data_IF_363971968382
#
_entry.id   IF_363971968382
#
_cell.length_a   1.000
_cell.length_b   1.000
_cell.length_c   1.000
_cell.angle_alpha   90.00
_cell.angle_beta   90.00
_cell.angle_gamma   90.00
#
_symmetry.space_group_name_H-M   'P 1'
#
loop_
_entity.id
_entity.type
_entity.pdbx_description
1 polymer ?
#
# COMPACT_ATOMS: atom_id res chain seq x y z
N UNK A 1 -13.67 19.52 10.67
CA UNK A 1 -13.40 17.90 10.97
C UNK A 1 -12.98 17.44 9.70
N UNK A 2 -11.72 16.70 9.13
CA UNK A 2 -11.28 16.46 7.89
C UNK A 2 -11.93 15.42 7.20
N UNK A 3 -13.11 15.14 6.42
CA UNK A 3 -13.91 14.35 5.95
C UNK A 3 -12.84 13.74 5.28
N UNK A 4 -13.43 12.24 6.01
CA UNK A 4 -12.64 10.75 5.16
C UNK A 4 -13.33 10.19 4.10
N UNK A 5 -12.98 9.81 3.27
CA UNK A 5 -13.95 9.40 1.89
C UNK A 5 -13.10 7.91 1.13
N UNK A 6 -13.15 6.77 1.50
CA UNK A 6 -12.86 5.28 1.19
C UNK A 6 -13.65 4.97 -0.31
N UNK A 7 -12.89 4.14 -1.26
CA UNK A 7 -13.62 4.02 -2.31
C UNK A 7 -13.05 2.09 -2.51
N UNK A 8 -13.70 1.01 -2.27
CA UNK A 8 -13.39 0.07 -2.44
C UNK A 8 -13.53 -0.65 -3.58
N UNK A 9 -12.98 -0.87 -4.75
CA UNK A 9 -13.39 -1.50 -6.02
C UNK A 9 -13.15 -2.91 -5.63
N UNK A 10 -14.92 -3.52 -5.53
CA UNK A 10 -15.43 -4.76 -5.14
C UNK A 10 -16.59 -5.32 -6.49
N UNK A 11 -16.40 -5.85 -7.49
CA UNK A 11 -17.46 -6.52 -7.96
C UNK A 11 -18.44 -7.29 -7.47
N UNK A 12 -19.48 -7.09 -7.03
CA UNK A 12 -20.61 -8.06 -7.06
C UNK A 12 -21.11 -8.21 -8.38
N UNK A 13 -20.44 -9.86 -8.57
CA UNK A 13 -21.20 -10.44 -9.40
C UNK A 13 -21.45 -12.01 -8.80
N UNK A 14 -22.79 -12.78 -9.09
CA UNK A 14 -23.42 -13.68 -8.76
C UNK A 14 -22.28 -14.66 -9.94
N UNK A 15 -22.11 -16.05 -9.05
CA UNK A 15 -21.63 -17.27 -10.04
C UNK A 15 -20.20 -17.30 -10.63
N UNK A 16 -19.27 -18.15 -10.29
CA UNK A 16 -18.23 -18.61 -11.27
C UNK A 16 -16.83 -18.42 -10.82
N UNK A 17 -16.24 -19.64 -10.35
CA UNK A 17 -14.93 -19.80 -10.27
C UNK A 17 -13.49 -19.29 -10.09
N UNK A 18 -12.89 -19.39 -8.85
CA UNK A 18 -11.40 -19.68 -8.71
C UNK A 18 -10.41 -18.89 -9.74
N UNK A 19 -10.51 -17.84 -9.62
CA UNK A 19 -9.23 -17.03 -10.46
C UNK A 19 -8.75 -15.80 -8.28
N UNK A 20 -7.51 -16.28 -8.01
CA UNK A 20 -7.15 -15.90 -6.49
C UNK A 20 -5.85 -15.63 -7.07
N UNK A 21 -5.33 -14.04 -7.63
CA UNK A 21 -4.94 -13.44 -7.42
C UNK A 21 -4.64 -12.08 -6.70
N UNK A 22 -4.49 -12.08 -5.22
CA UNK A 22 -4.88 -10.29 -4.68
C UNK A 22 -3.62 -9.53 -4.90
N UNK A 23 -3.71 -8.42 -5.59
CA UNK A 23 -2.80 -7.63 -5.64
C UNK A 23 -3.54 -6.50 -5.15
N UNK A 24 -2.38 -6.19 -3.76
CA UNK A 24 -2.73 -5.46 -3.03
C UNK A 24 -1.99 -3.92 -3.91
N UNK A 25 -2.89 -3.07 -3.52
CA UNK A 25 -2.09 -1.73 -4.44
C UNK A 25 -2.27 -0.99 -2.86
N UNK A 26 -1.00 -0.05 -2.11
CA UNK A 26 -1.53 0.98 -1.18
C UNK A 26 -2.02 2.44 -2.34
N UNK A 27 -2.73 3.14 -2.53
CA UNK A 27 -2.94 4.30 -2.65
C UNK A 27 -3.33 4.82 -1.61
N UNK A 28 -3.08 5.80 -0.90
CA UNK A 28 -2.82 6.38 0.51
C UNK A 28 -3.93 7.64 0.77
N UNK A 29 -5.07 6.91 1.74
CA UNK A 29 -6.25 7.83 2.36
C UNK A 29 -7.34 7.85 2.08
N UNK A 30 -7.96 7.10 3.31
CA UNK A 30 -9.35 7.85 4.07
C UNK A 30 -10.56 7.55 3.62
N UNK A 31 -11.42 6.93 4.52
CA UNK A 31 -12.92 6.05 5.09
C UNK A 31 -13.94 4.87 4.08
N UNK A 32 -13.68 3.78 4.95
CA UNK A 32 -14.59 2.97 5.57
C UNK A 32 -16.07 2.28 4.80
N UNK A 33 -16.17 1.14 4.36
CA UNK A 33 -17.43 0.53 4.71
C UNK A 33 -17.14 -0.82 4.81
N UNK A 34 -17.64 -1.25 6.03
CA UNK A 34 -17.03 -2.81 6.68
C UNK A 34 -17.62 -3.67 5.98
N UNK A 35 -16.68 -5.21 6.17
CA UNK A 35 -17.12 -6.27 6.24
C UNK A 35 -16.79 -7.51 7.03
N UNK A 36 -16.94 -8.23 8.03
CA UNK A 36 -16.74 -9.17 8.65
C UNK A 36 -15.09 -10.49 8.04
N UNK A 37 -14.50 -9.26 9.17
CA UNK A 37 -12.67 -10.35 9.47
C UNK A 37 -12.74 -11.06 10.37
N UNK A 38 -14.32 -11.96 11.01
CA UNK A 38 -13.93 -12.84 12.18
C UNK A 38 -13.99 -14.94 11.37
N UNK A 39 -14.30 -14.52 9.96
CA UNK A 39 -13.94 -15.93 9.49
C UNK A 39 -12.83 -16.04 8.74
N UNK A 40 -11.82 -15.54 8.57
CA UNK A 40 -10.93 -15.49 7.70
C UNK A 40 -9.23 -16.16 8.75
N UNK A 41 -9.48 -15.74 10.31
CA UNK A 41 -8.72 -16.22 11.18
C UNK A 41 -8.76 -17.67 11.37
N UNK A 42 -9.84 -18.71 10.92
CA UNK A 42 -10.08 -20.04 10.83
C UNK A 42 -9.84 -20.90 9.63
N UNK A 43 -9.13 -20.94 9.14
CA UNK A 43 -8.68 -22.01 7.69
C UNK A 43 -7.31 -21.91 7.35
N UNK A 44 -6.29 -22.28 8.27
CA UNK A 44 -4.95 -22.94 7.35
C UNK A 44 -5.25 -23.55 6.42
N UNK A 45 -4.53 -23.83 5.92
CA UNK A 45 -3.37 -25.21 5.01
C UNK A 45 -2.67 -24.59 3.87
N UNK A 46 -1.51 -24.84 3.98
CA UNK A 46 -0.35 -24.93 3.25
C UNK A 46 0.78 -23.85 3.96
N UNK A 47 2.30 -23.67 3.67
CA UNK A 47 3.18 -23.28 3.80
C UNK A 47 3.06 -21.66 3.26
N UNK A 48 3.19 -22.20 1.87
CA UNK A 48 2.66 -21.16 0.52
C UNK A 48 1.80 -20.33 0.45
N UNK A 49 0.69 -20.72 1.19
CA UNK A 49 -0.78 -19.84 1.55
C UNK A 49 0.09 -18.35 2.76
N UNK A 50 0.52 -19.25 3.57
CA UNK A 50 1.05 -18.36 4.75
C UNK A 50 1.98 -17.39 4.47
N UNK A 51 2.81 -17.81 3.32
CA UNK A 51 4.49 -16.61 2.94
C UNK A 51 3.46 -15.72 2.19
N UNK A 52 2.64 -16.58 1.09
CA UNK A 52 1.56 -14.86 0.39
C UNK A 52 0.87 -14.27 1.36
N UNK A 53 0.30 -15.00 2.32
CA UNK A 53 -0.78 -14.30 3.27
C UNK A 53 -0.44 -13.16 4.22
N UNK A 54 0.97 -13.61 4.56
CA UNK A 54 2.12 -13.05 5.51
C UNK A 54 2.37 -11.72 4.42
N UNK A 55 3.40 -11.50 3.50
CA UNK A 55 3.42 -10.68 2.35
C UNK A 55 2.45 -9.70 1.91
N UNK A 56 1.08 -10.05 1.65
CA UNK A 56 0.08 -9.32 1.64
C UNK A 56 -0.23 -8.38 2.81
N UNK A 57 -0.03 -9.25 3.60
CA UNK A 57 -0.50 -8.31 5.33
C UNK A 57 0.73 -7.49 5.47
N UNK A 58 2.20 -8.14 5.07
CA UNK A 58 3.01 -6.64 4.99
C UNK A 58 2.92 -5.42 4.59
N UNK A 59 2.20 -5.76 2.90
CA UNK A 59 2.06 -4.56 2.12
C UNK A 59 0.89 -3.72 2.79
N UNK A 60 -0.15 -4.26 2.92
CA UNK A 60 -1.51 -3.38 4.28
C UNK A 60 -0.80 -3.13 5.21
N UNK A 61 -0.44 -3.51 6.46
CA UNK A 61 -0.32 -3.15 7.46
C UNK A 61 0.99 -1.50 6.98
N UNK A 62 1.88 -1.79 6.39
CA UNK A 62 2.94 -1.17 5.91
C UNK A 62 2.01 0.55 5.20
N UNK A 63 1.29 -0.02 5.03
CA UNK A 63 0.35 1.20 4.23
C UNK A 63 -0.62 1.72 4.71
N UNK A 64 -1.16 0.84 5.84
CA UNK A 64 -2.20 1.50 6.49
C UNK A 64 -1.28 2.81 7.68
N UNK A 65 0.01 1.55 7.86
CA UNK A 65 0.52 2.68 9.26
C UNK A 65 1.27 3.83 8.38
N UNK A 66 1.75 3.83 7.27
CA UNK A 66 1.98 4.98 6.68
C UNK A 66 0.53 6.32 6.67
N UNK A 67 -0.28 5.64 6.62
CA UNK A 67 -1.44 6.42 6.74
C UNK A 67 -1.84 7.20 7.90
N UNK A 68 -1.61 6.41 9.48
CA UNK A 68 -1.55 6.95 10.07
C UNK A 68 -0.34 8.09 10.70
N UNK A 69 0.98 7.52 10.24
CA UNK A 69 1.73 8.59 10.51
C UNK A 69 1.72 9.60 9.68
N UNK A 70 1.37 10.03 8.83
CA UNK A 70 1.05 11.05 7.53
C UNK A 70 -0.02 11.93 8.16
N UNK A 71 -1.20 11.37 9.23
CA UNK A 71 -1.82 12.12 9.78
C UNK A 71 -1.89 12.45 10.60
N UNK A 72 -1.09 12.04 11.89
CA UNK A 72 -0.74 12.26 12.99
C UNK A 72 0.16 13.65 13.11
N UNK A 73 1.35 13.88 11.71
CA UNK A 73 2.54 14.65 11.54
C UNK A 73 2.11 15.92 10.61
N UNK A 74 1.37 15.43 9.59
CA UNK A 74 1.08 16.48 8.57
C UNK A 74 -0.20 16.45 8.66
N UNK A 75 -1.46 17.09 9.75
CA UNK A 75 -2.65 16.97 10.09
C UNK A 75 -3.08 17.65 8.76
N UNK A 76 -2.84 18.52 8.03
CA UNK A 76 -3.60 19.89 6.93
C UNK A 76 -3.05 18.94 5.68
N UNK A 77 -2.58 17.99 5.50
CA UNK A 77 -2.23 17.37 3.86
C UNK A 77 -3.61 16.20 3.75
N UNK A 78 -4.09 16.04 2.54
CA UNK A 78 -5.66 15.88 2.45
C UNK A 78 -5.13 14.74 1.13
N UNK A 79 -5.97 13.08 2.04
CA UNK A 79 -4.85 12.25 1.46
C UNK A 79 -6.43 11.36 1.01
N UNK A 80 -5.69 10.36 -0.11
CA UNK A 80 -7.30 8.98 -0.26
C UNK A 80 -6.68 7.74 -0.87
N UNK A 81 -7.26 6.64 -0.06
CA UNK A 81 -6.74 5.29 0.23
C UNK A 81 -7.43 4.24 -0.66
N UNK A 82 -7.11 3.55 -1.48
CA UNK A 82 -7.66 2.76 -2.03
C UNK A 82 -7.03 1.27 -2.19
N UNK A 83 -8.13 0.69 -1.97
CA UNK A 83 -7.21 -1.00 -1.36
C UNK A 83 -7.50 -1.50 -2.93
N UNK A 84 -6.84 -2.05 -3.99
CA UNK A 84 -7.21 -2.59 -4.89
C UNK A 84 -6.65 -4.16 -4.43
N UNK A 85 -8.09 -4.87 -4.88
CA UNK A 85 -8.01 -6.33 -4.52
C UNK A 85 -8.24 -6.99 -5.77
N UNK A 86 -8.65 -6.83 -7.01
CA UNK A 86 -8.84 -7.48 -7.85
C UNK A 86 -7.98 -6.45 -8.75
N UNK A 87 -6.66 -6.79 -9.51
CA UNK A 87 -5.43 -6.24 -10.50
C UNK A 87 -6.11 -5.73 -11.72
N UNK A 88 -7.55 -6.99 -12.26
CA UNK A 88 -8.07 -6.37 -13.48
C UNK A 88 -8.49 -5.14 -13.61
N UNK A 89 -8.95 -4.70 -12.63
CA UNK A 89 -9.31 -3.29 -12.41
C UNK A 89 -8.57 -1.57 -12.31
N UNK A 90 -7.28 -2.59 -13.01
CA UNK A 90 -6.14 -1.39 -13.60
C UNK A 90 -5.97 -1.74 -14.81
N UNK A 91 -6.35 -2.27 -15.51
CA UNK A 91 -7.06 -2.33 -17.10
C UNK A 91 -8.36 -1.48 -17.30
N UNK A 92 -8.02 -1.05 -18.86
CA UNK A 92 -9.50 -1.10 -19.56
C UNK A 92 -10.10 -1.55 -19.04
N UNK A 93 -11.16 -1.48 -18.96
CA UNK A 93 -12.78 -2.50 -19.55
C UNK A 93 -12.43 -2.77 -21.32
N UNK A 94 -12.25 -2.59 -22.19
CA UNK A 94 -11.91 -2.52 -23.83
C UNK A 94 -10.32 -3.74 -23.92
N UNK A 95 -9.79 -3.73 -22.79
CA UNK A 95 -8.65 -4.79 -22.85
C UNK A 95 -9.00 -6.36 -21.57
N UNK A 96 -9.90 -5.81 -20.99
CA UNK A 96 -10.15 -7.27 -19.93
C UNK A 96 -11.82 -6.78 -19.66
N UNK A 97 -12.26 -8.17 -19.58
CA UNK A 97 -13.66 -7.76 -18.89
C UNK A 97 -14.15 -7.50 -17.28
N UNK A 98 -12.84 -7.62 -16.67
CA UNK A 98 -12.65 -7.10 -15.15
C UNK A 98 -12.44 -5.64 -14.85
N UNK A 99 -11.88 -4.94 -16.44
CA UNK A 99 -11.05 -3.85 -16.39
C UNK A 99 -12.48 -2.52 -15.90
N UNK A 100 -11.24 -1.43 -15.70
CA UNK A 100 -12.27 -0.42 -15.33
C UNK A 100 -12.29 0.71 -16.64
N UNK A 101 -13.84 1.25 -16.62
CA UNK A 101 -13.90 2.74 -17.47
C UNK A 101 -13.07 3.51 -17.12
N UNK A 102 -12.27 4.56 -17.70
CA UNK A 102 -12.04 6.10 -17.53
C UNK A 102 -12.08 6.82 -16.39
N UNK A 103 -14.20 6.09 -16.05
CA UNK A 103 -14.25 7.06 -15.09
C UNK A 103 -14.42 6.86 -14.04
N UNK A 104 -14.89 5.24 -13.96
CA UNK A 104 -14.26 4.48 -12.56
C UNK A 104 -12.34 4.36 -12.03
N UNK A 105 -11.83 4.58 -12.96
CA UNK A 105 -10.49 4.76 -13.14
C UNK A 105 -9.93 6.23 -12.24
N UNK A 106 -10.46 7.46 -12.98
CA UNK A 106 -10.47 8.94 -12.39
C UNK A 106 -10.49 8.72 -11.07
N UNK A 107 -11.79 8.75 -10.96
CA UNK A 107 -13.08 8.75 -9.83
C UNK A 107 -11.84 8.14 -8.17
N UNK A 108 -10.80 7.20 -8.52
CA UNK A 108 -10.31 6.33 -7.93
C UNK A 108 -9.19 6.85 -7.40
N UNK A 109 -8.08 7.42 -8.58
CA UNK A 109 -6.68 7.88 -9.17
C UNK A 109 -6.48 9.11 -9.42
N UNK A 110 -7.61 9.71 -9.31
CA UNK A 110 -7.75 11.42 -9.75
C UNK A 110 -7.34 11.51 -11.69
N UNK A 111 -7.03 12.39 -11.68
CA UNK A 111 -6.63 13.08 -13.11
C UNK A 111 -5.10 13.87 -13.37
N UNK A 112 -4.90 14.36 -12.16
CA UNK A 112 -3.63 15.07 -11.81
C UNK A 112 -3.15 15.04 -10.83
N UNK A 113 -3.53 14.23 -9.37
CA UNK A 113 -2.59 14.08 -8.11
C UNK A 113 -1.56 13.28 -8.43
N UNK A 114 -0.43 13.33 -7.42
CA UNK A 114 0.97 12.03 -7.00
C UNK A 114 -0.24 10.94 -6.58
N UNK A 115 0.38 9.82 -7.25
CA UNK A 115 -0.15 8.28 -6.35
C UNK A 115 1.09 7.86 -6.33
N UNK A 116 1.05 7.43 -4.55
CA UNK A 116 1.94 6.24 -4.33
C UNK A 116 1.67 5.15 -4.53
N UNK A 117 2.03 4.22 -5.05
CA UNK A 117 1.56 2.66 -5.04
C UNK A 117 2.21 1.75 -4.53
N UNK A 118 2.04 1.12 -2.95
CA UNK A 118 2.79 0.00 -2.68
C UNK A 118 1.55 -1.48 -3.16
N UNK A 119 2.49 -2.34 -4.09
CA UNK A 119 2.76 -3.58 -4.35
C UNK A 119 3.31 -4.55 -3.98
N UNK A 120 2.76 -5.68 -3.96
CA UNK A 120 3.43 -6.92 -3.20
C UNK A 120 4.23 -7.64 -4.04
N UNK A 121 4.18 -7.24 -5.65
CA UNK A 121 4.76 -7.77 -6.86
C UNK A 121 5.60 -7.30 -7.22
N UNK A 122 6.06 -7.04 -8.81
CA UNK A 122 7.00 -6.06 -9.23
C UNK A 122 6.10 -5.13 -9.85
N UNK A 123 7.08 -4.00 -9.36
CA UNK A 123 6.63 -1.94 -10.00
C UNK A 123 5.83 -2.19 -11.51
N UNK A 124 6.86 -2.82 -12.34
CA UNK A 124 6.91 -2.43 -13.98
C UNK A 124 5.02 -2.96 -13.84
N UNK A 125 4.83 -4.07 -13.83
CA UNK A 125 3.24 -4.76 -13.99
C UNK A 125 1.84 -3.65 -13.75
N UNK A 126 2.42 -3.20 -12.66
CA UNK A 126 1.16 -1.58 -12.47
C UNK A 126 1.17 -0.85 -13.32
N UNK A 127 2.33 -0.19 -13.71
CA UNK A 127 2.65 0.71 -15.02
C UNK A 127 2.19 -0.06 -16.15
N UNK A 128 2.39 -1.50 -16.43
CA UNK A 128 1.89 -1.84 -17.67
C UNK A 128 0.58 -1.78 -17.63
N UNK A 129 -0.10 -2.39 -15.92
CA UNK A 129 -1.59 -2.21 -16.14
C UNK A 129 -2.21 -0.45 -16.83
N UNK A 130 -1.87 0.08 -16.06
CA UNK A 130 -2.53 1.61 -15.92
C UNK A 130 -1.79 2.88 -17.20
N UNK A 131 -1.26 2.25 -18.52
CA UNK A 131 -0.35 3.01 -19.42
C UNK A 131 -1.26 3.82 -19.65
N UNK A 132 -2.73 3.06 -20.19
CA UNK A 132 -3.76 3.80 -21.03
C UNK A 132 -4.81 4.87 -20.06
N UNK A 133 -4.89 4.92 -18.60
CA UNK A 133 -5.12 5.74 -17.72
C UNK A 133 -4.59 7.20 -17.83
N UNK A 134 -5.39 8.25 -17.59
CA UNK A 134 -5.04 9.78 -17.23
C UNK A 134 -4.38 9.64 -15.97
N UNK A 135 -3.18 10.11 -15.82
CA UNK A 135 -2.44 10.72 -14.39
C UNK A 135 -1.07 9.40 -14.14
N UNK A 136 -1.43 8.57 -15.11
CA UNK A 136 -0.32 7.08 -15.07
C UNK A 136 1.22 8.12 -14.91
N UNK A 137 1.59 8.90 -15.41
CA UNK A 137 2.65 9.41 -15.30
C UNK A 137 3.07 10.30 -13.96
N UNK A 138 1.80 10.09 -13.06
CA UNK A 138 2.40 10.72 -11.41
C UNK A 138 2.09 9.82 -10.72
N UNK A 139 1.71 8.23 -11.16
CA UNK A 139 2.05 7.01 -10.40
C UNK A 139 3.42 6.87 -10.11
N UNK A 140 4.10 6.95 -8.81
CA UNK A 140 4.93 6.09 -8.34
C UNK A 140 4.83 5.10 -7.46
N UNK A 141 5.50 4.30 -7.91
CA UNK A 141 4.93 2.54 -7.68
C UNK A 141 6.19 2.14 -6.79
N UNK A 142 6.44 1.59 -5.87
CA UNK A 142 7.16 0.55 -4.99
C UNK A 142 6.36 -1.03 -4.94
N UNK A 143 7.66 -1.64 -4.58
CA UNK A 143 7.11 -2.93 -5.14
C UNK A 143 8.12 -3.71 -4.67
N UNK A 144 8.58 -5.09 -4.92
CA UNK A 144 9.71 -6.02 -5.09
C UNK A 144 10.56 -5.51 -6.08
N UNK A 145 11.75 -5.72 -5.08
CA UNK A 145 13.20 -5.42 -5.84
C UNK A 145 14.36 -6.52 -5.88
N UNK A 146 13.81 -7.56 -5.28
CA UNK A 146 14.64 -8.74 -5.82
C UNK A 146 15.90 -8.49 -4.06
N UNK A 147 15.39 -7.75 -3.25
CA UNK A 147 16.30 -7.73 -2.68
C UNK A 147 15.63 -8.31 -0.89
N UNK A 148 16.69 -9.49 -0.36
CA UNK A 148 16.16 -10.14 0.89
C UNK A 148 17.12 -11.20 0.78
N UNK A 149 16.86 -11.73 2.31
CA UNK A 149 17.70 -13.54 2.36
C UNK A 149 16.87 -13.45 3.41
N UNK A 150 17.48 -14.13 4.44
CA UNK A 150 17.26 -14.07 5.95
C UNK A 150 16.88 -12.79 6.24
N UNK A 151 15.30 -12.43 6.61
CA UNK A 151 15.19 -11.12 7.39
C UNK A 151 14.33 -11.52 8.17
N UNK A 152 14.23 -10.24 9.08
CA UNK A 152 12.82 -10.05 9.63
C UNK A 152 11.65 -9.29 8.94
N UNK A 153 10.37 -9.71 8.88
CA UNK A 153 9.52 -8.81 8.06
C UNK A 153 9.57 -7.48 7.75
N UNK A 154 10.12 -6.51 8.88
CA UNK A 154 10.44 -5.35 8.57
C UNK A 154 11.43 -4.91 7.80
N UNK A 155 12.53 -5.87 8.36
CA UNK A 155 13.76 -5.44 7.12
C UNK A 155 13.81 -5.81 5.70
N UNK A 156 12.63 -6.96 5.71
CA UNK A 156 12.49 -7.22 4.26
C UNK A 156 11.63 -6.21 3.76
N UNK A 157 10.91 -5.25 4.08
CA UNK A 157 9.89 -4.34 4.03
C UNK A 157 10.83 -3.07 3.29
N UNK A 158 11.88 -2.72 4.14
CA UNK A 158 12.69 -1.88 4.31
C UNK A 158 13.89 -2.27 2.77
N UNK A 159 14.32 -3.07 2.83
CA UNK A 159 15.56 -3.23 1.50
C UNK A 159 13.95 -3.31 -0.17
N UNK A 160 13.19 -3.97 0.16
CA UNK A 160 12.95 -3.39 -1.02
C UNK A 160 11.84 -2.30 -1.03
N UNK A 161 11.74 -1.26 -0.31
CA UNK A 161 11.67 0.23 -0.11
C UNK A 161 10.14 0.43 -0.26
N UNK A 162 9.44 -0.57 0.74
CA UNK A 162 7.63 -1.05 0.61
C UNK A 162 7.15 -0.89 2.40
N UNK A 163 8.19 -0.23 3.19
CA UNK A 163 8.18 -0.16 4.03
C UNK A 163 7.20 1.00 4.78
N UNK A 164 6.67 1.22 5.85
CA UNK A 164 5.78 2.27 6.94
C UNK A 164 6.51 3.56 6.57
N UNK A 165 8.06 3.59 6.24
CA UNK A 165 8.94 4.86 6.58
C UNK A 165 8.84 5.35 5.77
N UNK A 166 9.52 4.75 4.24
CA UNK A 166 9.54 4.97 3.00
C UNK A 166 8.39 5.32 2.67
N UNK A 167 7.36 4.76 2.63
CA UNK A 167 6.17 5.62 2.01
C UNK A 167 5.86 6.61 2.55
N UNK A 168 6.03 7.23 3.80
CA UNK A 168 6.08 8.66 4.16
C UNK A 168 7.08 9.31 3.76
N UNK A 169 8.60 9.29 3.14
CA UNK A 169 9.18 9.72 2.40
C UNK A 169 8.63 10.01 1.57
N UNK A 170 8.34 9.06 0.26
CA UNK A 170 7.60 9.03 -0.74
C UNK A 170 6.55 10.10 -1.17
N UNK A 171 5.65 10.48 0.03
CA UNK A 171 4.35 11.27 -0.36
C UNK A 171 5.18 12.75 0.16
N UNK A 172 6.14 12.52 1.22
CA UNK A 172 6.74 14.00 1.03
C UNK A 172 7.94 14.63 0.39
N UNK A 173 8.35 13.53 -0.69
CA UNK A 173 8.98 14.17 -1.76
C UNK A 173 7.89 14.52 -3.35
N UNK A 174 6.88 13.56 -3.22
CA UNK A 174 6.62 13.66 -4.72
C UNK A 174 4.94 14.65 -4.39
N UNK A 175 4.48 15.33 -3.07
CA UNK A 175 3.78 16.02 -3.16
C UNK A 175 3.93 17.38 -3.57
N UNK A 176 3.65 18.29 -4.27
CA UNK A 176 4.64 19.39 -4.37
C UNK A 176 4.28 20.14 -3.39
N UNK A 177 5.65 21.25 -3.47
CA UNK A 177 5.79 22.28 -1.81
C UNK A 177 5.72 21.44 -0.52
N UNK A 178 5.63 19.95 -0.35
CA UNK A 178 5.59 19.23 0.94
C UNK A 178 7.23 18.68 1.29
N UNK A 179 8.15 19.24 0.16
CA UNK A 179 10.10 18.20 0.64
C UNK A 179 9.94 19.43 1.89
N UNK A 180 10.07 20.77 1.35
CA UNK A 180 10.48 21.70 2.03
C UNK A 180 9.93 22.24 3.79
N UNK A 181 8.57 21.88 3.73
CA UNK A 181 7.86 21.95 5.19
C UNK A 181 8.33 20.64 5.95
N UNK A 182 7.96 19.35 5.46
CA UNK A 182 8.35 18.37 6.16
C UNK A 182 9.41 17.72 6.19
N UNK A 183 10.76 18.40 5.79
CA UNK A 183 11.87 18.08 5.93
C UNK A 183 12.57 17.32 7.00
N UNK A 184 11.91 18.30 8.36
CA UNK A 184 12.59 17.89 9.15
C UNK A 184 11.88 15.58 9.37
N UNK A 185 10.34 15.60 9.13
CA UNK A 185 9.70 14.88 8.96
C UNK A 185 10.52 13.59 8.36
N UNK A 186 10.73 13.72 7.22
CA UNK A 186 11.87 12.86 6.28
C UNK A 186 12.97 12.45 6.84
N UNK A 187 14.01 13.20 7.47
CA UNK A 187 14.69 12.72 8.38
C UNK A 187 14.75 12.01 9.66
N UNK A 188 13.29 12.19 10.03
CA UNK A 188 13.25 11.03 11.29
C UNK A 188 12.76 9.86 10.69
N UNK A 189 12.00 9.85 9.65
CA UNK A 189 11.78 8.69 8.95
C UNK A 189 13.06 7.84 8.19
N UNK A 190 13.95 8.82 8.11
CA UNK A 190 14.96 7.88 7.81
C UNK A 190 15.90 7.05 9.10
N UNK A 191 15.80 7.79 9.83
CA UNK A 191 16.19 7.48 11.73
C UNK A 191 15.54 6.62 11.64
N UNK A 192 14.47 6.31 11.63
CA UNK A 192 13.39 4.76 11.87
C UNK A 192 13.83 3.73 11.34
N UNK A 193 14.12 4.30 9.49
CA UNK A 193 14.53 2.79 8.91
C UNK A 193 16.15 2.48 9.50
N UNK A 194 17.06 3.31 9.82
CA UNK A 194 18.38 3.21 10.40
C UNK A 194 18.11 2.64 11.80
N UNK A 195 17.07 2.72 12.97
CA UNK A 195 16.77 1.94 13.74
C UNK A 195 16.54 1.02 14.13
N UNK A 196 15.72 0.28 13.03
CA UNK A 196 15.10 -0.65 12.64
C UNK A 196 15.54 -1.88 12.29
N UNK A 197 16.76 -1.54 11.71
CA UNK A 197 17.87 -2.51 10.71
C UNK A 197 19.11 -2.37 11.60
N UNK A 198 19.43 -1.75 12.76
CA UNK A 198 20.06 -1.69 13.73
C UNK A 198 19.35 -2.55 14.54
N UNK A 199 18.48 -2.46 14.88
CA UNK A 199 17.44 -3.37 15.86
C UNK A 199 17.47 -4.98 15.61
N UNK A 200 16.99 -5.20 13.96
CA UNK A 200 16.63 -6.54 13.67
C UNK A 200 18.19 -7.18 13.28
N UNK A 201 19.37 -6.71 13.38
CA UNK A 201 20.92 -7.19 12.82
C UNK A 201 20.89 -7.38 14.44
N UNK A 202 20.71 -6.58 15.12
CA UNK A 202 21.49 -7.17 16.80
C UNK A 202 20.42 -8.79 17.23
N UNK A 203 18.82 -8.53 17.44
CA UNK A 203 18.06 -9.41 18.02
C UNK A 203 17.48 -10.49 17.07
N UNK A 204 17.38 -10.10 15.49
CA UNK A 204 16.72 -11.30 14.93
C UNK A 204 15.14 -11.17 14.73
N UNK A 205 14.89 -9.91 15.35
CA UNK A 205 13.42 -10.11 15.59
C UNK A 205 13.13 -8.39 15.31
N UNK A 206 11.71 -7.81 14.58
CA UNK A 206 11.57 -6.78 14.83
C UNK A 206 10.99 -5.97 16.49
N UNK A 207 11.17 -4.87 16.51
CA UNK A 207 10.59 -4.29 17.75
C UNK A 207 8.78 -4.77 18.09
N UNK A 208 8.67 -4.48 19.19
CA UNK A 208 7.06 -5.13 19.82
C UNK A 208 6.46 -3.96 19.14
N UNK A 209 7.04 -2.75 19.47
CA UNK A 209 5.95 -1.44 18.59
C UNK A 209 5.64 -1.64 17.18
N UNK A 210 6.24 -2.47 16.29
CA UNK A 210 6.28 -2.64 15.10
C UNK A 210 5.41 -3.80 14.79
N UNK A 211 5.81 -4.93 15.62
CA UNK A 211 4.50 -6.05 15.50
C UNK A 211 2.98 -6.00 16.02
N UNK A 212 3.21 -5.59 16.97
CA UNK A 212 1.71 -5.27 18.00
C UNK A 212 1.06 -3.70 17.54
N UNK A 213 1.35 -3.05 16.25
CA UNK A 213 1.02 -2.37 15.85
C UNK A 213 -0.46 -2.01 15.44
N UNK A 214 -1.74 -1.59 16.23
CA UNK A 214 -2.53 -0.93 15.88
C UNK A 214 -3.19 0.27 15.40
N UNK A 215 -4.22 -0.05 14.10
CA UNK A 215 -4.77 1.23 13.46
C UNK A 215 -5.35 2.00 14.93
N UNK A 216 -4.94 3.30 15.09
CA UNK A 216 -5.50 4.14 16.12
C UNK A 216 -6.77 4.82 15.88
N UNK A 217 -7.85 4.24 16.49
CA UNK A 217 -9.30 4.76 16.37
C UNK A 217 -9.88 6.22 16.60
#
# INVERSE_FOLDING_TARGET
MPTLVVKSARAVSRRSTRSTTAAIALFLAIRDLGLNLARWILLGRSALAQTQGRLMQIGWLAGTTATALLREHLPTLKLRFVNVVDLYKLQPASEHPHGSSEREFDALFTTNKPVIFNFHGYPWLIHKLVYRFKNHEKLHVRGYKERGNINTPLELAILNQTDRFTLVIDVIDWVPGLAARAAHRKEQMKNEIIRHLAYAHGHGTDPEEIANWVWPL
#
